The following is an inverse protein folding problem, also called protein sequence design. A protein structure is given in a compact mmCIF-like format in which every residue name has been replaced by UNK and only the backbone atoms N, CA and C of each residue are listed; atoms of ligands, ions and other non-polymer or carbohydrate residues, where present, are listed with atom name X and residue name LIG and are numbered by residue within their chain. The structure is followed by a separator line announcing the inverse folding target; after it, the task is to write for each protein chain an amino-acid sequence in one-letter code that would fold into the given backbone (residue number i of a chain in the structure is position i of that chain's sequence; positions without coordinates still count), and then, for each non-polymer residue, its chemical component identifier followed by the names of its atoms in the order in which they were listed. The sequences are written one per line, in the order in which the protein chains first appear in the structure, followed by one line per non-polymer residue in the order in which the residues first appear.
data_IF_803515296177
#
_entry.id   IF_803515296177
#
_cell.length_a   1.000
_cell.length_b   1.000
_cell.length_c   1.000
_cell.angle_alpha   90.00
_cell.angle_beta   90.00
_cell.angle_gamma   90.00
#
_symmetry.space_group_name_H-M   'P 1'
#
loop_
_entity.id
_entity.type
_entity.pdbx_description
1 polymer ?
#
# COMPACT_ATOMS: atom_id res chain seq x y z
N UNK A 1 21.22 -4.05 16.74
CA UNK A 1 21.29 -4.49 15.40
C UNK A 1 21.61 -4.13 14.58
N UNK A 2 23.12 -4.02 13.96
CA UNK A 2 24.13 -3.28 12.75
C UNK A 2 23.05 -4.15 11.69
N UNK A 3 22.33 -3.03 10.64
CA UNK A 3 21.90 -2.66 9.92
C UNK A 3 22.36 -3.27 8.82
N UNK A 4 21.92 -4.34 7.62
CA UNK A 4 22.97 -5.36 6.98
C UNK A 4 23.75 -4.00 5.66
N UNK A 5 24.96 -4.27 5.36
CA UNK A 5 24.97 -3.32 3.62
C UNK A 5 24.56 -3.58 2.56
N UNK A 6 24.16 -4.91 2.76
CA UNK A 6 23.17 -5.33 1.47
C UNK A 6 21.35 -4.11 1.58
N UNK A 7 20.77 -4.18 2.89
CA UNK A 7 20.00 -3.69 2.89
C UNK A 7 19.86 -1.99 2.80
N UNK A 8 21.10 -1.25 3.00
CA UNK A 8 21.43 -0.33 2.47
C UNK A 8 21.89 0.33 0.96
N UNK A 9 22.38 -1.14 0.82
CA UNK A 9 22.32 -0.78 -0.79
C UNK A 9 20.88 -0.85 -1.54
N UNK A 10 20.08 -1.71 -1.43
CA UNK A 10 18.70 -2.16 -1.65
C UNK A 10 17.53 -0.88 -1.55
N UNK A 11 17.66 -0.33 0.09
CA UNK A 11 16.71 1.17 0.29
C UNK A 11 17.25 2.41 -1.09
N UNK A 12 18.77 2.38 -0.95
CA UNK A 12 18.94 3.28 -2.06
C UNK A 12 18.36 3.32 -3.22
N UNK A 13 18.59 2.36 -3.69
CA UNK A 13 18.06 1.79 -5.15
C UNK A 13 16.35 1.86 -5.39
N UNK A 14 15.36 1.49 -4.54
CA UNK A 14 14.38 1.74 -4.22
C UNK A 14 13.74 2.81 -4.26
N UNK A 15 14.10 3.36 -3.32
CA UNK A 15 13.73 5.23 -3.10
C UNK A 15 14.08 6.36 -4.70
N UNK A 16 14.95 5.83 -5.13
CA UNK A 16 15.50 6.81 -6.26
C UNK A 16 14.68 6.61 -7.35
N UNK A 17 14.29 5.09 -7.47
CA UNK A 17 14.50 4.90 -8.99
C UNK A 17 12.42 5.08 -9.13
N UNK A 18 11.95 4.77 -8.05
CA UNK A 18 10.42 4.23 -8.09
C UNK A 18 9.24 5.03 -7.63
N UNK A 19 9.74 6.34 -7.18
CA UNK A 19 8.85 7.02 -6.39
C UNK A 19 8.61 8.93 -7.21
N UNK A 20 9.26 8.93 -7.89
CA UNK A 20 9.11 10.16 -8.52
C UNK A 20 8.70 10.86 -10.08
N UNK A 21 7.95 9.53 -10.86
CA UNK A 21 7.82 9.75 -12.20
C UNK A 21 6.36 9.71 -12.41
N UNK A 22 5.13 9.82 -11.48
CA UNK A 22 3.88 9.74 -11.76
C UNK A 22 3.75 8.89 -13.01
N UNK A 23 2.21 9.10 -13.32
CA UNK A 23 1.59 7.52 -13.83
C UNK A 23 1.83 7.21 -15.23
N UNK A 24 3.39 7.29 -15.43
CA UNK A 24 3.40 6.29 -16.51
C UNK A 24 2.92 6.99 -17.89
N UNK A 25 3.29 6.10 -19.32
CA UNK A 25 2.38 6.46 -20.52
C UNK A 25 1.18 5.67 -20.78
N UNK A 26 0.03 5.66 -20.86
CA UNK A 26 -0.81 4.80 -20.85
C UNK A 26 -0.79 3.72 -21.59
N UNK A 27 0.33 3.25 -22.68
CA UNK A 27 0.59 2.19 -23.73
C UNK A 27 1.10 1.73 -23.18
N UNK A 28 1.95 1.87 -22.23
CA UNK A 28 2.34 0.67 -20.70
C UNK A 28 1.82 0.35 -20.11
N UNK A 29 0.31 0.22 -19.84
CA UNK A 29 -0.36 -0.37 -19.51
C UNK A 29 -0.92 -1.58 -20.13
N UNK A 30 -0.05 -2.57 -20.59
CA UNK A 30 0.22 -3.81 -21.32
C UNK A 30 0.27 -5.23 -20.78
N UNK A 31 -0.92 -5.55 -20.75
CA UNK A 31 -0.88 -7.35 -20.41
C UNK A 31 -0.60 -8.16 -19.10
N UNK A 32 -0.91 -8.22 -18.60
CA UNK A 32 -1.13 -10.15 -17.58
C UNK A 32 -0.54 -10.90 -18.15
N UNK A 33 0.57 -11.76 -17.71
CA UNK A 33 1.10 -12.88 -18.57
C UNK A 33 0.19 -14.12 -17.85
N UNK A 34 -0.09 -14.88 -18.62
CA UNK A 34 -0.93 -16.25 -18.15
C UNK A 34 -0.12 -17.72 -18.79
N UNK A 35 0.64 -18.04 -17.94
CA UNK A 35 1.40 -19.26 -17.94
C UNK A 35 0.70 -20.27 -17.78
N UNK A 36 0.60 -21.09 -18.94
CA UNK A 36 -0.01 -22.46 -18.99
C UNK A 36 0.70 -23.51 -19.10
N UNK A 37 0.39 -24.53 -18.65
CA UNK A 37 0.87 -26.06 -19.17
C UNK A 37 0.70 -26.53 -20.63
N UNK A 38 1.57 -27.14 -21.04
CA UNK A 38 0.74 -27.61 -22.96
C UNK A 38 -0.13 -28.69 -22.51
N UNK A 39 0.07 -29.53 -21.50
CA UNK A 39 -0.38 -30.71 -21.14
C UNK A 39 -1.38 -30.90 -19.41
N UNK A 40 -2.27 -30.67 -19.08
CA UNK A 40 -2.59 -30.92 -17.98
C UNK A 40 -2.38 -32.51 -17.08
N UNK A 41 -1.62 -32.12 -15.79
CA UNK A 41 -1.72 -33.37 -15.02
C UNK A 41 -2.40 -34.24 -14.17
N UNK A 42 -3.54 -33.30 -14.11
CA UNK A 42 -4.97 -33.79 -13.54
C UNK A 42 -6.27 -33.57 -14.24
N UNK A 43 -7.41 -34.16 -14.13
CA UNK A 43 -8.56 -33.17 -14.58
C UNK A 43 -8.95 -31.91 -13.95
N UNK A 44 -8.01 -31.28 -13.04
CA UNK A 44 -8.04 -29.76 -12.76
C UNK A 44 -6.94 -29.10 -13.40
N UNK A 45 -7.51 -27.89 -13.79
CA UNK A 45 -7.01 -26.55 -14.12
C UNK A 45 -6.41 -25.70 -13.56
N UNK A 46 -5.42 -26.15 -12.14
CA UNK A 46 -5.88 -25.01 -11.41
C UNK A 46 -4.70 -23.69 -11.74
N UNK A 47 -5.03 -22.73 -11.30
CA UNK A 47 -4.82 -21.71 -11.49
C UNK A 47 -4.09 -20.61 -9.80
N UNK A 48 -3.12 -20.05 -9.86
CA UNK A 48 -2.47 -19.48 -9.12
C UNK A 48 -2.42 -17.52 -9.70
N UNK A 49 -2.89 -16.78 -8.94
CA UNK A 49 -2.82 -15.70 -9.66
C UNK A 49 -1.64 -14.62 -8.53
N UNK A 50 -1.02 -14.50 -9.20
CA UNK A 50 0.03 -13.43 -8.55
C UNK A 50 0.19 -12.20 -9.02
N UNK A 51 -0.13 -11.59 -7.37
CA UNK A 51 0.20 -10.05 -7.17
C UNK A 51 1.51 -9.51 -7.04
N UNK A 52 1.95 -8.46 -7.83
CA UNK A 52 2.97 -7.30 -7.60
C UNK A 52 3.84 -7.03 -6.30
N UNK A 53 5.05 -7.41 -5.93
CA UNK A 53 5.70 -6.58 -4.50
C UNK A 53 6.12 -5.08 -5.35
N UNK A 54 6.42 -4.23 -3.83
CA UNK A 54 6.77 -3.01 -4.67
C UNK A 54 8.67 -3.22 -4.93
N UNK A 55 8.87 -2.73 -6.69
CA UNK A 55 9.81 -2.22 -6.93
C UNK A 55 9.34 -3.78 -7.91
N UNK A 56 8.17 -4.20 -8.40
CA UNK A 56 8.30 -5.94 -8.87
C UNK A 56 7.56 -5.36 -10.82
N UNK A 57 8.23 -4.74 -11.10
CA UNK A 57 7.73 -3.83 -12.37
C UNK A 57 7.95 -4.79 -13.05
N UNK A 58 8.54 -5.94 -13.80
CA UNK A 58 8.87 -6.86 -14.80
C UNK A 58 8.40 -8.34 -14.20
N UNK A 59 8.02 -8.47 -15.26
CA UNK A 59 7.17 -10.05 -14.60
C UNK A 59 8.52 -11.12 -14.18
N UNK A 60 9.57 -10.60 -14.40
CA UNK A 60 10.93 -11.90 -14.69
C UNK A 60 11.26 -12.62 -13.49
N UNK A 61 10.88 -11.65 -12.17
CA UNK A 61 11.13 -13.00 -11.23
C UNK A 61 9.89 -13.46 -10.98
N UNK A 62 8.88 -13.38 -10.71
CA UNK A 62 7.72 -14.18 -10.52
C UNK A 62 7.63 -15.31 -11.48
N UNK A 63 7.75 -14.92 -13.04
CA UNK A 63 8.09 -15.64 -14.22
C UNK A 63 8.92 -16.89 -13.66
N UNK A 64 10.42 -16.64 -13.76
CA UNK A 64 11.33 -17.08 -13.15
C UNK A 64 11.56 -18.21 -12.10
N UNK A 65 10.80 -17.51 -10.57
CA UNK A 65 11.32 -17.87 -9.64
C UNK A 65 10.02 -18.76 -8.79
N UNK A 66 8.80 -18.63 -9.70
CA UNK A 66 7.13 -18.80 -9.17
C UNK A 66 7.09 -19.51 -10.11
N UNK A 67 6.19 -18.97 -11.21
CA UNK A 67 5.51 -19.65 -12.08
C UNK A 67 6.28 -20.72 -13.26
N UNK A 68 7.30 -20.42 -13.77
CA UNK A 68 7.99 -21.65 -14.18
C UNK A 68 8.19 -23.09 -13.60
N UNK A 69 8.79 -23.17 -12.24
CA UNK A 69 9.34 -23.99 -11.18
C UNK A 69 7.08 -24.33 -10.87
N UNK A 70 6.92 -23.81 -10.49
CA UNK A 70 5.10 -24.26 -10.16
C UNK A 70 4.46 -25.31 -11.39
N UNK A 71 4.55 -24.63 -12.40
CA UNK A 71 4.17 -25.33 -14.22
C UNK A 71 4.89 -26.67 -13.63
N UNK A 72 6.30 -26.56 -13.50
CA UNK A 72 6.91 -28.02 -13.62
C UNK A 72 6.73 -28.76 -12.52
N UNK A 73 6.46 -28.47 -11.33
CA UNK A 73 6.56 -29.22 -10.23
C UNK A 73 5.32 -29.84 -9.99
N UNK A 74 4.20 -28.94 -10.09
CA UNK A 74 2.76 -29.05 -9.83
C UNK A 74 1.61 -29.00 -11.16
N UNK A 75 2.43 -28.58 -12.18
CA UNK A 75 1.22 -28.68 -13.40
C UNK A 75 0.38 -27.42 -13.24
N UNK A 76 0.60 -26.33 -12.32
CA UNK A 76 -0.17 -25.36 -12.24
C UNK A 76 -0.21 -24.13 -12.96
N UNK A 77 -1.23 -23.73 -13.62
CA UNK A 77 -0.44 -22.46 -14.45
C UNK A 77 -1.08 -21.03 -13.68
N UNK A 78 -0.12 -20.04 -13.83
CA UNK A 78 0.16 -19.18 -12.88
C UNK A 78 -0.13 -17.97 -13.79
N UNK A 79 -0.93 -16.55 -13.63
CA UNK A 79 -1.71 -15.28 -14.06
C UNK A 79 -0.71 -14.62 -13.51
N UNK A 80 0.14 -13.72 -14.06
CA UNK A 80 1.37 -12.90 -13.36
C UNK A 80 0.30 -11.04 -13.80
N UNK A 81 0.49 -10.81 -13.02
CA UNK A 81 -0.16 -9.32 -12.86
C UNK A 81 0.69 -8.01 -12.34
N UNK A 82 1.30 -7.02 -12.96
CA UNK A 82 2.07 -6.25 -12.43
C UNK A 82 1.10 -5.44 -11.55
N UNK A 83 2.10 -4.48 -10.82
CA UNK A 83 1.22 -3.38 -9.80
C UNK A 83 1.69 -1.97 -10.84
N UNK A 84 0.09 -1.12 -10.77
CA UNK A 84 0.33 -0.14 -11.23
C UNK A 84 2.03 1.18 -11.09
N UNK A 85 2.59 1.45 -12.12
CA UNK A 85 3.72 2.04 -11.89
C UNK A 85 3.74 3.04 -11.04
N UNK A 86 2.43 3.81 -10.42
CA UNK A 86 3.08 4.94 -9.30
C UNK A 86 2.04 4.29 -8.30
N UNK A 87 2.70 5.24 -7.10
CA UNK A 87 2.57 5.38 -6.00
C UNK A 87 1.39 6.41 -5.35
N UNK A 88 1.47 7.82 -6.53
CA UNK A 88 0.33 8.50 -6.28
C UNK A 88 -0.87 8.18 -5.63
N UNK A 89 -1.33 7.26 -5.56
CA UNK A 89 -2.92 7.05 -4.95
C UNK A 89 -2.66 6.01 -4.35
N UNK A 90 -1.99 5.31 -3.27
CA UNK A 90 -1.95 3.96 -2.69
C UNK A 90 -3.43 3.39 -2.68
N UNK A 91 -4.51 4.12 -2.17
CA UNK A 91 -5.26 3.38 -2.18
C UNK A 91 -6.01 3.37 -3.50
N UNK A 92 -6.25 4.35 -4.62
CA UNK A 92 -7.44 4.27 -5.78
C UNK A 92 -6.52 2.97 -6.30
N UNK A 93 -4.88 2.87 -6.26
CA UNK A 93 -4.42 1.61 -6.41
C UNK A 93 -4.95 0.09 -6.12
N UNK A 94 -4.78 0.41 -4.35
CA UNK A 94 -5.30 -0.58 -3.86
C UNK A 94 -6.96 -1.23 -4.31
N UNK A 95 -7.90 0.02 -4.75
CA UNK A 95 -9.25 -0.69 -5.14
C UNK A 95 -9.43 -1.13 -6.16
N UNK A 96 -8.30 -0.50 -7.54
CA UNK A 96 -8.08 -1.36 -8.69
C UNK A 96 -7.79 -2.33 -8.89
N UNK A 97 -6.56 -2.90 -8.44
CA UNK A 97 -6.20 -3.99 -7.79
C UNK A 97 -7.01 -5.24 -7.34
N UNK A 98 -8.03 -4.77 -6.48
CA UNK A 98 -9.29 -5.72 -5.73
C UNK A 98 -9.97 -5.63 -6.66
N UNK A 99 -10.24 -4.68 -7.75
CA UNK A 99 -11.88 -5.13 -8.96
C UNK A 99 -10.77 -5.80 -10.48
N UNK A 100 -9.52 -5.44 -10.30
CA UNK A 100 -8.77 -5.87 -11.51
C UNK A 100 -8.80 -7.59 -11.15
N UNK A 101 -8.76 -7.94 -9.92
CA UNK A 101 -8.37 -9.52 -9.12
C UNK A 101 -9.98 -10.40 -9.56
N UNK A 102 -10.79 -9.46 -8.97
CA UNK A 102 -12.05 -10.22 -9.01
C UNK A 102 -12.44 -10.57 -10.77
N UNK A 103 -12.17 -9.33 -11.40
CA UNK A 103 -12.83 -10.05 -12.93
C UNK A 103 -11.78 -10.66 -13.79
N UNK A 104 -10.64 -11.20 -13.21
CA UNK A 104 -9.74 -11.95 -13.71
C UNK A 104 -10.39 -13.19 -13.31
N UNK A 105 -10.47 -13.43 -12.04
CA UNK A 105 -11.29 -14.64 -10.93
C UNK A 105 -12.57 -15.43 -11.66
N UNK A 106 -13.17 -14.27 -11.80
CA UNK A 106 -14.30 -14.50 -12.87
C UNK A 106 -13.85 -15.11 -14.20
N UNK A 107 -12.99 -14.00 -14.90
CA UNK A 107 -12.72 -14.34 -16.29
C UNK A 107 -12.35 -16.13 -16.38
N UNK A 108 -11.08 -16.36 -15.43
CA UNK A 108 -10.34 -17.68 -15.13
C UNK A 108 -11.67 -18.87 -14.48
N UNK A 109 -12.40 -18.63 -14.19
CA UNK A 109 -13.64 -19.55 -13.56
C UNK A 109 -14.55 -19.62 -15.06
N UNK A 110 -15.17 -18.54 -16.10
CA UNK A 110 -15.96 -18.63 -17.07
C UNK A 110 -14.75 -19.46 -18.02
N UNK A 111 -13.79 -19.54 -18.13
CA UNK A 111 -12.75 -20.05 -18.66
C UNK A 111 -12.86 -21.76 -18.25
N UNK A 112 -13.40 -22.20 -17.42
CA UNK A 112 -12.60 -23.73 -16.72
C UNK A 112 -11.86 -23.78 -16.34
N UNK A 113 -11.14 -22.55 -15.64
CA UNK A 113 -9.59 -22.66 -14.78
C UNK A 113 -10.31 -23.13 -13.15
N UNK A 114 -9.82 -24.07 -12.87
CA UNK A 114 -10.25 -24.54 -11.07
C UNK A 114 -9.14 -25.71 -11.17
N UNK A 115 -8.90 -25.63 -9.37
CA UNK A 115 -9.11 -24.85 -8.25
C UNK A 115 -8.63 -23.21 -8.85
N UNK A 116 -8.84 -21.99 -8.17
CA UNK A 116 -8.07 -20.78 -8.89
C UNK A 116 -7.54 -20.29 -7.35
N UNK A 117 -6.30 -19.72 -7.33
CA UNK A 117 -5.99 -18.93 -5.88
C UNK A 117 -5.49 -17.86 -5.99
N UNK A 118 -4.90 -17.21 -4.69
CA UNK A 118 -3.81 -15.81 -5.24
C UNK A 118 -2.87 -15.84 -4.05
N UNK A 119 -1.72 -15.85 -4.37
CA UNK A 119 -0.72 -15.01 -3.60
C UNK A 119 0.15 -13.48 -4.17
N UNK A 120 0.72 -13.48 -3.30
CA UNK A 120 1.83 -12.34 -3.66
C UNK A 120 2.95 -12.55 -2.75
N UNK A 121 4.17 -11.59 -3.14
CA UNK A 121 5.21 -10.98 -1.60
C UNK A 121 5.03 -9.75 -1.12
N UNK A 122 5.23 -9.65 -0.07
CA UNK A 122 5.15 -8.08 0.33
C UNK A 122 3.80 -7.52 -0.23
N UNK A 123 3.91 -5.90 -0.55
CA UNK A 123 3.08 -5.50 -1.22
C UNK A 123 1.75 -5.91 -1.87
N UNK A 124 2.26 -7.52 -2.52
CA UNK A 124 1.49 -7.83 -3.67
C UNK A 124 0.94 -8.53 -2.61
N UNK A 125 1.64 -9.48 -1.25
CA UNK A 125 0.71 -10.03 -0.75
C UNK A 125 -0.56 -9.77 0.22
N UNK A 126 0.17 -8.63 0.87
CA UNK A 126 -1.46 -7.70 0.87
C UNK A 126 -2.35 -7.23 0.28
N UNK A 127 -1.53 -6.83 -1.07
CA UNK A 127 -2.99 -6.76 -2.09
C UNK A 127 -3.84 -7.82 -2.24
N UNK A 128 -3.30 -9.55 -2.51
CA UNK A 128 -3.97 -10.31 -2.33
C UNK A 128 -4.55 -10.73 -1.27
N UNK A 129 -4.49 -10.40 -0.29
CA UNK A 129 -5.21 -10.18 1.35
C UNK A 129 -6.53 -9.38 0.78
N UNK A 130 -6.46 -8.36 0.29
CA UNK A 130 -7.50 -7.30 0.03
C UNK A 130 -8.49 -7.54 -0.94
N UNK A 131 -7.58 -8.50 -2.08
CA UNK A 131 -8.47 -8.78 -3.07
C UNK A 131 -9.68 -10.24 -2.74
N UNK A 132 -9.29 -11.12 -1.79
CA UNK A 132 -9.97 -12.58 -1.61
C UNK A 132 -10.49 -11.82 -0.75
N UNK A 133 -10.56 -10.88 0.49
CA UNK A 133 -11.50 -10.16 1.23
C UNK A 133 -13.08 -9.98 0.18
N UNK A 134 -13.33 -9.95 -1.11
CA UNK A 134 -13.83 -9.26 -1.33
C UNK A 134 -14.29 -10.36 -3.14
N UNK A 135 -14.05 -11.76 -2.61
CA UNK A 135 -14.03 -12.96 -3.35
C UNK A 135 -15.11 -13.65 -2.69
N UNK A 136 -16.54 -14.00 -3.72
CA UNK A 136 -17.55 -14.50 -2.73
C UNK A 136 -17.79 -16.02 -2.59
N UNK A 137 -16.67 -16.80 -3.00
CA UNK A 137 -16.05 -18.45 -2.84
C UNK A 137 -15.30 -18.82 -2.17
N UNK A 138 -14.80 -19.93 -1.57
CA UNK A 138 -13.59 -20.43 -0.98
C UNK A 138 -12.42 -20.42 -1.97
N UNK A 139 -11.26 -19.84 -1.40
CA UNK A 139 -10.00 -19.61 -2.39
C UNK A 139 -8.90 -19.83 -1.76
N UNK A 140 -8.20 -20.39 -1.97
CA UNK A 140 -6.43 -20.82 -1.46
C UNK A 140 -5.57 -19.51 -1.84
N UNK A 141 -5.35 -18.56 -0.07
CA UNK A 141 -4.78 -17.39 -0.30
C UNK A 141 -3.12 -18.00 0.49
N UNK A 142 -2.52 -17.11 -0.22
CA UNK A 142 -0.94 -17.60 0.59
C UNK A 142 -0.42 -16.11 0.49
N UNK A 143 -0.22 -15.18 1.39
CA UNK A 143 0.25 -14.08 1.77
C UNK A 143 1.60 -14.16 2.27
N UNK A 144 2.44 -13.88 1.08
CA UNK A 144 4.12 -14.15 1.52
C UNK A 144 4.74 -12.63 2.05
N UNK A 145 5.55 -12.86 3.31
CA UNK A 145 5.99 -11.41 3.78
C UNK A 145 5.19 -10.09 3.99
N UNK A 146 3.73 -10.21 4.40
CA UNK A 146 2.96 -9.34 4.00
C UNK A 146 2.14 -10.12 5.35
N UNK A 147 1.80 -8.57 6.33
CA UNK A 147 0.60 -8.78 7.02
C UNK A 147 -0.24 -7.46 7.35
N UNK A 148 -1.38 -7.82 8.13
CA UNK A 148 -2.77 -7.04 8.49
C UNK A 148 -2.36 -5.65 8.02
N UNK A 149 -1.92 -5.02 8.09
CA UNK A 149 -1.70 -3.54 7.66
C UNK A 149 -0.77 -3.16 7.02
N UNK A 150 -0.57 -1.98 6.30
CA UNK A 150 0.75 -1.43 5.65
C UNK A 150 0.59 0.00 6.68
N UNK A 151 0.11 0.09 8.01
CA UNK A 151 0.28 1.38 8.96
C UNK A 151 1.81 1.10 9.63
N UNK A 152 2.24 -0.32 9.65
CA UNK A 152 3.31 -0.24 10.14
C UNK A 152 4.50 0.00 9.43
N UNK A 153 4.28 -0.10 8.07
CA UNK A 153 5.50 -0.38 7.09
C UNK A 153 5.69 0.93 7.37
N UNK A 154 5.20 1.71 7.24
CA UNK A 154 5.18 3.47 6.69
C UNK A 154 5.08 4.44 7.84
N UNK A 155 5.17 4.19 9.20
CA UNK A 155 4.79 4.98 10.21
C UNK A 155 6.43 4.14 11.39
N UNK A 156 6.40 3.13 11.70
CA UNK A 156 7.47 2.22 12.33
C UNK A 156 8.42 1.42 11.81
N UNK A 157 7.91 1.04 10.36
CA UNK A 157 9.02 0.32 9.80
C UNK A 157 10.22 0.77 9.24
N UNK A 158 10.80 -0.30 8.39
CA UNK A 158 12.25 0.46 7.82
C UNK A 158 12.12 1.51 6.71
N UNK A 159 10.76 1.42 6.48
CA UNK A 159 10.46 2.51 4.91
C UNK A 159 10.18 4.00 5.71
N UNK A 160 9.48 4.07 6.89
CA UNK A 160 9.40 5.09 7.83
C UNK A 160 9.89 6.08 7.69
N UNK A 161 11.28 5.54 7.46
CA UNK A 161 12.59 6.56 7.22
C UNK A 161 13.12 7.32 6.16
N UNK A 162 11.95 6.64 5.16
CA UNK A 162 11.91 6.87 3.51
C UNK A 162 10.61 8.59 3.34
N UNK A 163 9.72 8.40 4.73
CA UNK A 163 8.45 9.06 4.28
C UNK A 163 8.97 10.62 4.72
N UNK A 164 8.97 11.15 4.05
CA UNK A 164 8.81 12.99 4.33
C UNK A 164 8.31 13.69 5.07
N UNK A 165 8.33 13.14 6.44
CA UNK A 165 7.43 13.32 7.66
C UNK A 165 7.30 14.90 7.78
N UNK A 166 8.39 15.49 7.60
CA UNK A 166 8.64 17.26 7.72
C UNK A 166 7.62 17.64 7.36
N UNK A 167 7.33 17.72 5.69
CA UNK A 167 6.66 17.77 4.94
C UNK A 167 4.99 17.01 4.86
N UNK A 168 4.92 16.13 5.90
CA UNK A 168 3.16 15.61 5.71
C UNK A 168 3.14 16.43 7.41
N UNK A 169 3.99 16.62 8.00
CA UNK A 169 3.50 17.58 9.09
C UNK A 169 3.09 19.00 8.82
N UNK A 170 4.24 19.78 7.86
CA UNK A 170 3.58 20.90 7.61
C UNK A 170 2.44 20.86 6.78
N UNK A 171 1.95 19.80 6.30
CA UNK A 171 0.73 19.59 5.48
C UNK A 171 -0.26 19.59 6.28
N UNK A 172 -0.46 18.97 7.33
CA UNK A 172 -0.73 18.51 8.28
C UNK A 172 -1.81 19.56 9.15
N UNK A 173 -1.16 20.82 9.29
CA UNK A 173 -1.00 21.08 10.12
C UNK A 173 -1.58 22.77 9.14
N UNK A 174 -1.22 23.01 7.88
CA UNK A 174 -1.53 24.04 7.07
C UNK A 174 -2.94 23.77 6.08
N UNK A 175 -3.32 22.60 6.06
CA UNK A 175 -4.72 22.45 5.50
C UNK A 175 -5.39 21.50 6.03
N UNK A 176 -6.53 22.66 6.27
CA UNK A 176 -7.22 22.63 7.08
C UNK A 176 -8.56 21.14 6.57
N UNK A 177 -8.58 21.06 5.35
CA UNK A 177 -9.17 19.89 4.62
C UNK A 177 -8.89 18.74 5.15
N UNK A 178 -7.23 18.26 5.46
CA UNK A 178 -7.50 17.30 6.14
C UNK A 178 -8.14 16.93 7.73
N UNK A 179 -8.18 17.39 8.35
CA UNK A 179 -9.45 17.63 9.55
C UNK A 179 -10.68 16.94 9.02
N UNK A 180 -11.26 17.98 7.84
CA UNK A 180 -12.89 17.82 7.51
C UNK A 180 -12.90 16.73 6.73
N UNK A 181 -12.24 16.52 5.71
CA UNK A 181 -12.55 15.31 5.10
C UNK A 181 -12.19 14.32 5.48
N UNK A 182 -11.12 14.20 6.31
CA UNK A 182 -10.84 12.51 6.56
C UNK A 182 -11.10 12.34 8.12
N UNK A 183 -12.36 12.89 8.68
CA UNK A 183 -13.06 12.62 9.83
C UNK A 183 -14.47 12.07 9.13
N UNK A 184 -14.92 12.37 8.12
CA UNK A 184 -15.70 12.23 7.31
C UNK A 184 -15.61 10.33 6.90
N UNK A 185 -14.10 10.48 5.98
CA UNK A 185 -13.76 8.86 5.61
C UNK A 185 -13.97 8.01 7.03
N UNK A 186 -13.56 8.84 8.38
CA UNK A 186 -13.85 7.88 9.88
C UNK A 186 -14.59 7.81 9.82
N UNK A 187 -16.23 7.77 9.56
CA UNK A 187 -17.21 8.17 9.69
C UNK A 187 -17.95 7.06 9.06
N UNK A 188 -17.48 6.87 7.68
CA UNK A 188 -17.74 5.81 6.63
C UNK A 188 -17.74 4.14 6.99
N UNK A 189 -16.94 3.70 7.95
CA UNK A 189 -16.03 2.75 8.25
C UNK A 189 -17.09 1.45 8.91
N UNK A 190 -18.35 1.61 8.60
CA UNK A 190 -18.93 0.78 9.38
C UNK A 190 -19.43 -0.14 8.48
N UNK A 191 -19.44 0.26 7.52
CA UNK A 191 -20.18 -0.90 6.34
C UNK A 191 -19.41 -2.06 5.60
N UNK A 192 -20.02 -3.01 5.90
CA UNK A 192 -19.52 -4.46 4.72
C UNK A 192 -19.21 -3.88 3.20
N UNK A 193 -17.45 -3.68 2.73
CA UNK A 193 -17.35 -3.80 1.79
C UNK A 193 -17.72 -4.20 0.49
N UNK A 194 -18.04 -5.81 0.22
CA UNK A 194 -18.84 -6.29 -0.37
C UNK A 194 -19.84 -5.61 -0.92
N UNK A 195 -21.30 -5.83 -0.18
CA UNK A 195 -22.07 -5.11 0.05
C UNK A 195 -22.10 -3.89 -0.69
N UNK A 196 -21.32 -2.94 -0.46
CA UNK A 196 -21.28 -1.61 -0.88
C UNK A 196 -20.61 -1.68 -2.10
N UNK A 197 -19.69 -2.35 -2.44
CA UNK A 197 -19.30 -3.11 -3.96
C UNK A 197 -20.54 -2.99 -4.92
N UNK A 198 -21.42 -3.80 -3.91
CA UNK A 198 -22.40 -4.02 -5.06
C UNK A 198 -23.35 -3.16 -5.00
N UNK A 199 -23.94 -2.25 -3.99
CA UNK A 199 -24.86 -1.38 -3.90
C UNK A 199 -24.32 -0.40 -5.61
N UNK A 200 -22.93 0.07 -5.34
CA UNK A 200 -22.51 0.75 -6.18
C UNK A 200 -22.40 0.42 -7.73
N UNK A 201 -22.49 -0.64 -7.95
CA UNK A 201 -22.92 -1.41 -9.34
C UNK A 201 -24.31 -1.37 -9.54
N UNK A 202 -25.19 -1.66 -8.99
CA UNK A 202 -27.03 -1.37 -8.79
C UNK A 202 -26.97 -0.21 -9.30
N UNK A 203 -26.56 0.75 -8.45
CA UNK A 203 -27.02 2.57 -8.39
C UNK A 203 -26.10 2.75 -9.16
N UNK A 204 -25.40 2.40 -10.24
CA UNK A 204 -24.11 3.23 -11.21
C UNK A 204 -23.78 4.52 -11.69
N UNK A 205 -25.09 4.89 -12.60
CA UNK A 205 -25.61 6.33 -12.88
C UNK A 205 -25.89 7.18 -11.40
N UNK A 206 -26.60 6.69 -10.39
CA UNK A 206 -27.02 7.77 -9.16
C UNK A 206 -25.75 7.71 -8.41
N UNK A 207 -24.55 6.76 -8.41
CA UNK A 207 -23.31 6.97 -7.50
C UNK A 207 -22.14 7.25 -7.51
N UNK A 208 -21.83 8.04 -9.32
CA UNK A 208 -20.93 8.74 -9.55
C UNK A 208 -21.28 10.18 -9.51
N UNK A 209 -22.74 10.38 -9.29
CA UNK A 209 -23.04 11.97 -9.08
C UNK A 209 -22.98 12.03 -7.70
N UNK A 210 -23.29 11.23 -6.72
CA UNK A 210 -23.19 11.54 -5.37
C UNK A 210 -21.29 11.31 -4.93
N UNK A 211 -20.81 11.48 -5.50
CA UNK A 211 -19.16 11.65 -5.74
C UNK A 211 -18.52 12.87 -5.65
N UNK A 212 -19.40 13.46 -6.90
CA UNK A 212 -19.07 14.91 -7.27
C UNK A 212 -18.72 15.91 -5.80
N UNK A 213 -19.14 15.13 -4.44
CA UNK A 213 -19.16 16.05 -3.48
C UNK A 213 -17.88 15.71 -2.83
N UNK A 214 -17.30 14.49 -3.15
CA UNK A 214 -16.04 15.05 -2.84
C UNK A 214 -15.04 15.31 -3.96
N UNK A 215 -14.81 16.38 -3.88
CA UNK A 215 -14.15 17.44 -4.71
C UNK A 215 -12.57 17.13 -4.92
N UNK A 216 -11.70 15.88 -4.21
CA UNK A 216 -10.97 15.72 -4.66
C UNK A 216 -11.13 14.12 -5.36
N UNK A 217 -11.82 13.34 -5.57
CA UNK A 217 -12.05 12.36 -6.74
C UNK A 217 -12.94 12.82 -7.31
N UNK A 218 -13.36 14.08 -7.58
CA UNK A 218 -13.94 14.61 -8.90
C UNK A 218 -12.63 15.26 -9.68
N UNK A 219 -11.68 16.06 -9.17
CA UNK A 219 -10.44 16.11 -9.53
C UNK A 219 -9.33 15.49 -10.17
N UNK A 220 -9.37 13.67 -9.97
CA UNK A 220 -8.82 12.91 -9.85
C UNK A 220 -9.26 12.08 -11.13
N UNK A 221 -10.51 12.40 -11.57
CA UNK A 221 -11.26 11.95 -12.72
C UNK A 221 -11.58 13.04 -13.99
N UNK A 222 -10.87 14.52 -13.43
CA UNK A 222 -11.17 15.54 -14.28
C UNK A 222 -9.71 15.32 -15.45
N UNK A 223 -9.19 14.78 -14.87
CA UNK A 223 -7.50 14.97 -15.53
C UNK A 223 -7.80 14.26 -16.91
N UNK A 224 -8.28 13.14 -17.33
CA UNK A 224 -8.16 13.01 -18.75
C UNK A 224 -9.53 13.23 -20.30
N UNK A 225 -10.05 14.35 -19.40
CA UNK A 225 -11.59 15.26 -20.85
C UNK A 225 -10.62 16.13 -21.66
N UNK A 226 -10.08 16.78 -21.61
CA UNK A 226 -9.67 17.95 -22.42
C UNK A 226 -8.42 18.39 -22.44
N UNK A 227 -7.49 18.05 -23.46
CA UNK A 227 -6.42 18.83 -23.92
C UNK A 227 -6.87 19.41 -25.41
N UNK A 228 -7.20 21.11 -25.10
CA UNK A 228 -6.97 21.72 -25.91
C UNK A 228 -5.77 22.95 -26.05
N UNK A 229 -5.17 23.27 -26.74
CA UNK A 229 -3.78 23.35 -26.93
C UNK A 229 -3.69 24.92 -26.11
N UNK A 230 -2.89 25.20 -25.95
CA UNK A 230 -2.24 26.51 -25.34
C UNK A 230 -1.88 27.36 -26.46
N UNK A 231 -2.20 28.80 -26.49
CA UNK A 231 -1.47 29.66 -27.10
C UNK A 231 -0.86 30.62 -26.12
N UNK A 232 -0.15 31.40 -26.47
CA UNK A 232 1.06 32.51 -25.74
C UNK A 232 0.67 33.55 -25.49
N UNK A 233 0.64 34.24 -24.19
CA UNK A 233 0.76 35.19 -23.59
C UNK A 233 2.26 35.53 -23.23
N UNK A 234 2.49 37.04 -22.91
CA UNK A 234 3.95 37.65 -22.83
C UNK A 234 4.36 38.09 -21.86
N UNK A 235 5.49 37.98 -21.70
CA UNK A 235 6.49 38.10 -20.83
C UNK A 235 6.26 40.03 -20.28
N UNK A 236 6.31 40.38 -18.66
CA UNK A 236 6.74 41.44 -18.27
C UNK A 236 7.20 41.26 -16.65
N UNK A 237 8.75 41.38 -16.32
CA UNK A 237 9.97 41.19 -15.29
C UNK A 237 9.34 42.62 -14.30
N UNK A 238 9.78 42.42 -13.63
CA UNK A 238 9.23 43.67 -12.17
C UNK A 238 10.65 44.52 -12.20
N UNK A 239 10.24 46.08 -12.03
CA UNK A 239 10.59 46.99 -11.67
C UNK A 239 10.69 47.78 -10.28
N UNK A 240 11.86 48.14 -9.23
CA UNK A 240 11.95 48.50 -7.93
C UNK A 240 11.25 49.90 -7.83
N UNK A 241 11.18 50.49 -6.65
CA UNK A 241 12.17 51.19 -6.06
C UNK A 241 11.37 52.35 -5.02
N UNK A 242 12.28 52.48 -4.11
CA UNK A 242 12.51 52.89 -2.82
C UNK A 242 11.65 53.64 -2.06
N UNK A 243 11.21 54.29 -0.97
CA UNK A 243 11.41 55.12 0.70
C UNK A 243 11.08 55.22 1.46
N UNK A 244 11.18 54.91 2.71
CA UNK A 244 12.28 55.66 3.48
C UNK A 244 11.80 56.65 4.74
N UNK A 245 12.30 56.38 5.70
CA UNK A 245 12.82 57.77 6.52
C UNK A 245 13.43 57.55 8.19
N UNK A 246 14.30 57.56 8.47
CA UNK A 246 15.13 58.16 9.51
C UNK A 246 14.77 59.01 10.55
N UNK A 247 14.97 58.37 11.73
CA UNK A 247 15.74 59.85 12.96
C UNK A 247 16.77 58.99 13.40
N UNK A 248 17.75 59.23 14.07
CA UNK A 248 18.92 59.70 14.64
C UNK A 248 18.42 60.26 16.28
N UNK A 249 18.92 59.67 17.04
CA UNK A 249 20.33 60.52 17.97
C UNK A 249 20.48 59.64 19.41
N UNK A 250 21.72 59.56 20.21
CA UNK A 250 22.74 59.32 20.97
C UNK A 250 21.83 59.75 22.52
N UNK A 251 22.13 58.93 23.63
CA UNK A 251 23.05 59.06 24.77
C UNK A 251 22.67 58.05 26.01
N UNK A 252 23.92 57.87 26.39
CA UNK A 252 24.34 56.78 27.36
C UNK A 252 23.57 56.50 28.92
N UNK A 253 23.41 55.44 29.54
CA UNK A 253 24.02 54.54 30.88
C UNK A 253 22.92 53.87 31.27
N UNK A 254 22.87 52.49 31.49
CA UNK A 254 22.77 52.02 33.20
C UNK A 254 22.55 50.37 32.84
N UNK A 255 24.14 49.63 33.25
CA UNK A 255 24.38 48.54 33.62
C UNK A 255 23.80 47.89 34.42
N UNK A 256 22.44 47.40 34.97
CA UNK A 256 22.28 46.70 35.57
C UNK A 256 20.99 45.47 35.22
N UNK A 257 21.02 44.32 34.42
CA UNK A 257 19.58 43.54 34.15
C UNK A 257 19.86 42.48 33.46
N UNK A 258 21.30 41.85 32.66
CA UNK A 258 21.55 40.86 32.65
C UNK A 258 21.52 39.31 33.60
N UNK A 259 20.10 39.35 33.69
CA UNK A 259 19.88 37.88 34.90
C UNK A 259 18.74 37.49 34.42
N UNK A 260 17.72 37.79 33.95
CA UNK A 260 16.26 37.38 33.93
C UNK A 260 15.67 37.16 32.09
N UNK A 261 16.85 37.09 31.67
CA UNK A 261 16.27 37.09 29.94
C UNK A 261 16.88 35.47 29.71
N UNK A 262 17.45 34.60 30.50
CA UNK A 262 18.00 33.10 30.17
C UNK A 262 17.24 32.65 30.35
N UNK A 263 16.51 32.74 31.56
CA UNK A 263 15.84 31.83 32.23
C UNK A 263 14.39 31.54 31.32
N UNK A 264 13.97 32.68 30.96
CA UNK A 264 12.84 33.13 30.00
C UNK A 264 13.07 32.33 28.36
N UNK A 265 13.75 32.25 27.80
CA UNK A 265 14.62 32.01 26.96
C UNK A 265 14.65 30.27 26.75
N UNK A 266 15.24 30.02 27.94
CA UNK A 266 15.28 28.31 28.41
C UNK A 266 13.72 27.78 27.77
N UNK A 267 13.12 28.29 29.17
CA UNK A 267 11.80 27.79 29.44
C UNK A 267 10.86 27.98 28.03
N UNK A 268 10.65 28.98 27.17
CA UNK A 268 10.26 29.08 25.89
C UNK A 268 11.15 28.29 24.90
N UNK A 269 12.02 27.69 25.30
CA UNK A 269 12.71 26.85 23.92
C UNK A 269 12.14 25.61 24.29
N UNK A 270 12.09 25.54 25.64
CA UNK A 270 11.59 23.92 26.16
C UNK A 270 10.20 23.45 25.94
N UNK A 271 9.56 24.81 26.26
CA UNK A 271 7.54 24.81 25.32
C UNK A 271 8.06 24.48 24.14
N UNK A 272 8.59 25.48 23.33
CA UNK A 272 8.59 24.92 22.11
C UNK A 272 8.92 23.57 21.48
N UNK A 273 10.05 23.60 22.24
CA UNK A 273 10.11 21.14 22.03
C UNK A 273 9.13 20.99 22.01
N UNK A 274 8.24 20.90 23.46
CA UNK A 274 7.85 19.76 24.11
C UNK A 274 6.30 20.10 22.95
N UNK A 275 6.04 21.41 22.27
CA UNK A 275 4.80 21.37 21.40
C UNK A 275 4.93 21.03 20.61
N UNK A 276 6.56 21.01 19.86
CA UNK A 276 6.66 20.31 18.14
C UNK A 276 6.84 18.87 18.64
N UNK A 277 7.33 17.73 19.49
CA UNK A 277 7.30 17.02 19.91
C UNK A 277 5.91 16.05 19.85
N UNK A 278 4.90 17.30 20.60
CA UNK A 278 3.37 16.72 20.63
C UNK A 278 2.87 16.76 19.09
N UNK A 279 3.25 17.80 18.30
CA UNK A 279 2.82 18.06 17.33
C UNK A 279 3.41 16.63 16.51
N UNK A 280 4.50 16.33 16.58
CA UNK A 280 5.05 15.28 15.62
C UNK A 280 4.32 13.97 15.94
N UNK A 281 4.46 13.57 17.20
CA UNK A 281 3.45 12.54 17.75
C UNK A 281 1.56 12.51 17.32
N UNK A 282 1.45 13.44 17.27
CA UNK A 282 -0.19 13.66 16.85
C UNK A 282 -0.10 13.45 14.92
N UNK A 283 0.64 14.36 14.02
CA UNK A 283 0.59 14.36 12.58
C UNK A 283 1.06 12.01 12.36
N UNK A 284 1.79 11.97 12.74
CA UNK A 284 1.75 10.42 13.34
C UNK A 284 1.27 9.40 13.48
N UNK A 285 0.38 9.74 14.19
CA UNK A 285 -1.12 8.94 14.70
C UNK A 285 -1.81 9.26 13.93
N UNK A 286 -2.39 10.15 13.26
CA UNK A 286 -2.93 10.73 12.30
C UNK A 286 -2.90 9.83 11.03
N UNK A 287 -1.55 9.77 10.29
CA UNK A 287 -1.02 9.24 9.44
C UNK A 287 -1.17 7.32 9.79
N UNK A 288 -1.25 6.95 10.86
CA UNK A 288 -1.57 5.61 11.30
C UNK A 288 -2.69 5.28 11.20
N UNK A 289 -3.47 6.15 11.59
CA UNK A 289 -5.33 6.07 11.80
C UNK A 289 -5.25 5.90 10.26
N UNK A 290 -5.00 7.01 9.41
CA UNK A 290 -5.53 6.95 8.10
C UNK A 290 -5.33 5.53 7.61
N UNK A 291 -3.80 5.22 7.65
CA UNK A 291 -3.58 4.20 6.79
C UNK A 291 -3.81 2.44 7.14
N UNK A 292 -4.21 2.40 8.60
CA UNK A 292 -4.61 1.46 9.68
C UNK A 292 -6.01 1.79 8.65
N UNK A 293 -7.35 2.38 8.51
CA UNK A 293 -8.54 2.18 8.51
C UNK A 293 -8.36 1.78 6.82
N UNK A 294 -7.40 2.23 5.92
CA UNK A 294 -7.83 1.90 4.38
C UNK A 294 -6.74 0.68 3.87
N UNK A 295 -6.01 0.28 5.12
CA UNK A 295 -5.16 -0.86 4.43
C UNK A 295 -5.18 -2.39 5.84
N UNK A 296 -6.25 -1.59 7.14
CA UNK A 296 -5.98 -2.99 7.83
C UNK A 296 -7.45 -3.78 7.67
N UNK A 297 -6.57 -5.42 6.87
CA UNK A 297 -7.40 -6.04 6.41
C UNK A 297 -8.68 -6.63 7.46
N UNK A 298 -8.50 -6.56 8.79
CA UNK A 298 -9.82 -6.92 9.65
C UNK A 298 -11.32 -5.30 9.45
N UNK A 299 -10.77 -4.44 8.48
CA UNK A 299 -11.44 -3.80 8.34
C UNK A 299 -12.37 -4.27 7.15
N UNK A 300 -12.18 -5.43 6.34
CA UNK A 300 -12.91 -5.92 5.15
C UNK A 300 -13.47 -7.45 5.65
N UNK A 301 -14.44 -7.50 4.63
CA UNK A 301 -14.87 -9.01 4.89
C UNK A 301 -14.15 -10.34 4.88
N UNK A 302 -14.45 -11.18 6.44
CA UNK A 302 -13.61 -12.33 6.49
C UNK A 302 -13.71 -13.57 4.92
N UNK A 303 -13.01 -13.67 4.73
CA UNK A 303 -12.66 -14.92 3.45
C UNK A 303 -13.79 -15.99 3.62
N UNK A 304 -14.21 -16.35 2.47
CA UNK A 304 -15.35 -17.44 3.07
C UNK A 304 -14.54 -18.49 3.59
N UNK A 305 -13.73 -19.00 3.41
CA UNK A 305 -12.90 -19.86 4.13
C UNK A 305 -11.29 -19.53 4.54
N UNK A 306 -11.12 -19.08 5.50
CA UNK A 306 -9.86 -19.40 6.26
C UNK A 306 -9.00 -20.17 6.64
N UNK A 307 -9.51 -21.46 6.39
CA UNK A 307 -8.67 -22.45 6.25
C UNK A 307 -7.56 -22.93 5.22
N UNK A 308 -7.81 -22.38 4.45
CA UNK A 308 -7.31 -22.37 2.72
C UNK A 308 -6.34 -21.28 2.77
N UNK A 309 -5.96 -20.48 3.98
CA UNK A 309 -4.90 -19.18 3.98
C UNK A 309 -3.97 -19.81 4.59
N UNK A 310 -2.95 -19.48 4.22
CA UNK A 310 -1.45 -19.79 4.36
C UNK A 310 -0.64 -18.71 4.22
N UNK A 311 -0.45 -18.02 5.92
CA UNK A 311 0.05 -16.71 5.97
C UNK A 311 1.47 -17.16 5.75
N UNK A 312 2.86 -16.56 5.09
CA UNK A 312 4.07 -16.86 5.19
C UNK A 312 4.88 -15.51 5.93
N UNK A 313 5.67 -15.92 6.68
CA UNK A 313 6.29 -14.95 7.81
C UNK A 313 7.74 -15.14 8.01
N UNK A 314 8.75 -13.96 7.26
CA UNK A 314 10.17 -13.86 8.06
C UNK A 314 9.76 -13.64 9.67
N UNK A 315 10.66 -14.75 10.45
CA UNK A 315 11.06 -14.71 11.64
C UNK A 315 12.03 -13.13 12.30
N UNK A 316 12.62 -12.72 11.34
CA UNK A 316 13.38 -11.77 11.47
C UNK A 316 12.55 -10.76 10.69
N UNK A 317 11.43 -9.96 10.24
CA UNK A 317 11.06 -9.31 9.25
C UNK A 317 11.45 -7.81 10.13
N UNK A 318 12.12 -6.73 9.70
CA UNK A 318 12.54 -5.26 9.82
C UNK A 318 11.65 -4.88 8.91
N UNK A 319 10.85 -5.14 8.06
CA UNK A 319 9.82 -4.31 7.17
C UNK A 319 8.76 -4.43 7.12
N UNK A 320 7.71 -5.48 7.65
CA UNK A 320 6.62 -5.49 8.08
C UNK A 320 6.73 -5.44 9.84
N UNK A 321 7.15 -4.60 10.52
CA UNK A 321 6.91 -4.60 11.85
C UNK A 321 5.51 -5.39 12.59
N UNK A 322 5.36 -6.39 13.05
CA UNK A 322 4.00 -7.19 13.89
C UNK A 322 3.89 -6.63 15.33
N UNK A 323 4.68 -5.82 15.97
CA UNK A 323 4.14 -5.60 17.43
C UNK A 323 3.31 -4.16 17.75
N UNK A 324 2.52 -4.62 18.26
CA UNK A 324 1.29 -3.60 18.25
C UNK A 324 0.01 -3.75 17.07
N UNK A 325 -0.08 -5.07 16.58
CA UNK A 325 -0.72 -5.13 15.62
C UNK A 325 -1.64 -6.79 15.65
N UNK A 326 -2.92 -6.22 15.42
CA UNK A 326 -3.65 -7.60 15.70
C UNK A 326 -3.03 -8.56 14.69
N UNK A 327 -3.23 -9.87 15.17
CA UNK A 327 -2.79 -11.04 14.24
C UNK A 327 -3.68 -11.68 13.71
N UNK A 328 -3.42 -12.04 12.28
CA UNK A 328 -4.31 -12.52 11.27
C UNK A 328 -4.81 -13.73 11.86
N UNK A 329 -4.66 -14.23 12.48
CA UNK A 329 -5.18 -15.53 13.37
C UNK A 329 -6.92 -15.12 14.00
N UNK A 330 -6.45 -13.68 14.28
CA UNK A 330 -7.41 -13.82 15.11
C UNK A 330 -8.78 -13.06 14.41
N UNK A 331 -7.97 -12.23 12.75
CA UNK A 331 -8.58 -11.80 11.98
C UNK A 331 -9.16 -12.58 10.84
N UNK A 332 -8.71 -13.59 10.74
CA UNK A 332 -9.36 -14.96 9.94
C UNK A 332 -9.09 -16.02 10.69
N UNK A 333 -9.89 -16.22 11.20
CA UNK A 333 -9.68 -17.60 12.64
C UNK A 333 -9.96 -19.26 11.67
N UNK A 334 -8.69 -19.77 12.13
CA UNK A 334 -8.45 -20.69 11.65
C UNK A 334 -7.07 -20.78 9.72
N UNK A 335 -6.91 -19.67 10.20
CA UNK A 335 -5.83 -19.42 8.96
C UNK A 335 -4.04 -19.89 9.47
N UNK A 336 -3.10 -20.47 8.75
CA UNK A 336 -2.08 -21.28 9.45
C UNK A 336 -0.93 -19.80 9.17
N UNK A 337 -0.01 -19.19 9.88
CA UNK A 337 0.93 -18.69 9.97
C UNK A 337 2.15 -19.64 10.01
N UNK A 338 3.11 -19.61 9.03
CA UNK A 338 4.41 -20.49 8.75
C UNK A 338 5.23 -19.68 9.21
N UNK A 339 5.48 -19.41 9.84
CA UNK A 339 7.43 -18.87 10.09
C UNK A 339 8.05 -19.46 9.28
N UNK A 340 9.49 -18.66 8.84
CA UNK A 340 10.42 -19.00 7.87
C UNK A 340 11.75 -18.32 8.26
N UNK A 341 12.62 -18.98 8.53
CA UNK A 341 14.03 -18.77 9.42
C UNK A 341 14.47 -17.43 8.20
N UNK A 342 15.10 -16.37 8.82
CA UNK A 342 15.75 -15.00 8.31
C UNK A 342 14.84 -13.37 8.49
N UNK A 343 15.58 -12.74 7.39
CA UNK A 343 14.58 -11.52 7.60
C UNK A 343 13.62 -11.42 6.23
N UNK A 344 13.01 -10.73 5.49
CA UNK A 344 12.51 -9.89 5.08
C UNK A 344 13.28 -10.25 3.52
N UNK A 345 14.09 -9.36 3.18
CA UNK A 345 14.98 -9.57 2.07
C UNK A 345 15.60 -10.43 1.99
N UNK A 346 16.18 -11.02 2.65
CA UNK A 346 16.71 -12.85 2.85
C UNK A 346 15.42 -13.72 2.26
N UNK A 347 14.48 -13.60 3.02
CA UNK A 347 13.63 -14.34 2.24
C UNK A 347 12.73 -14.52 0.89
N UNK A 348 12.73 -13.00 0.69
CA UNK A 348 12.16 -12.71 -0.39
C UNK A 348 12.71 -13.15 -1.82
N UNK A 349 14.53 -13.08 -1.43
CA UNK A 349 15.85 -13.53 -2.13
C UNK A 349 16.15 -14.82 -2.62
N UNK A 350 15.62 -16.02 -1.60
CA UNK A 350 16.40 -16.97 -1.43
C UNK A 350 15.29 -18.12 -1.08
N UNK A 351 13.80 -17.71 -0.48
CA UNK A 351 13.03 -18.78 0.03
C UNK A 351 11.86 -18.86 -0.74
N UNK A 352 11.94 -18.86 -1.85
CA UNK A 352 10.44 -19.25 -3.12
C UNK A 352 9.90 -20.36 -3.37
N UNK A 353 10.91 -21.53 -2.67
CA UNK A 353 10.54 -23.30 -2.53
C UNK A 353 10.04 -23.15 -1.47
N UNK A 354 9.87 -22.43 -0.35
CA UNK A 354 9.22 -22.72 0.89
C UNK A 354 7.54 -21.88 0.29
N UNK A 355 7.88 -20.12 -0.07
CA UNK A 355 6.38 -19.53 -0.73
C UNK A 355 5.63 -20.67 -2.40
N UNK A 356 6.13 -21.45 -2.95
CA UNK A 356 5.66 -22.47 -3.61
C UNK A 356 4.90 -23.85 -2.98
N UNK A 357 5.48 -23.87 -1.84
CA UNK A 357 5.62 -25.42 -0.97
C UNK A 357 4.06 -24.52 -0.50
N UNK A 358 4.11 -23.29 0.33
CA UNK A 358 2.29 -23.05 0.64
C UNK A 358 1.46 -22.99 -0.18
N UNK A 359 2.01 -22.39 -1.04
CA UNK A 359 0.69 -22.58 -2.53
C UNK A 359 0.12 -23.87 -2.67
N UNK A 360 1.39 -24.39 -2.87
CA UNK A 360 0.55 -26.57 -2.73
C UNK A 360 0.07 -27.19 -2.08
N UNK A 361 0.36 -26.51 -0.64
CA UNK A 361 -0.48 -26.83 0.49
C UNK A 361 -1.63 -26.37 0.75
N UNK A 362 -1.87 -25.01 0.52
CA UNK A 362 -3.46 -24.43 0.48
C UNK A 362 -4.29 -25.05 -0.66
N UNK A 363 -3.29 -25.14 -2.33
CA UNK A 363 -4.10 -25.59 -3.41
C UNK A 363 -4.61 -27.33 -2.59
N UNK A 364 -4.18 -28.24 -2.10
CA UNK A 364 -4.41 -29.65 -2.03
C UNK A 364 -5.53 -29.38 -0.50
N UNK A 365 -5.62 -28.64 0.07
CA UNK A 365 -6.54 -28.01 1.07
C UNK A 365 -7.94 -28.20 0.46
N UNK A 366 -8.03 -27.14 -0.57
CA UNK A 366 -9.33 -26.92 -1.36
C UNK A 366 -9.82 -27.65 -1.94
N UNK A 367 -8.99 -29.08 -2.69
CA UNK A 367 -9.21 -29.53 -3.45
C UNK A 367 -9.52 -30.92 -2.65
N UNK A 368 -8.94 -31.36 -0.94
CA UNK A 368 -9.52 -31.75 -0.64
C UNK A 368 -10.98 -31.82 0.22
N UNK A 369 -11.27 -29.87 0.39
CA UNK A 369 -12.38 -30.09 1.12
C UNK A 369 -13.53 -29.63 0.32
N UNK A 370 -13.27 -29.14 -0.86
CA UNK A 370 -14.11 -28.76 -2.22
C UNK A 370 -14.03 -29.58 -3.26
N UNK A 371 -14.59 -30.61 -3.06
CA UNK A 371 -14.29 -31.69 -4.51
C UNK A 371 -14.94 -31.08 -5.26
N UNK A 372 -14.20 -30.90 -6.57
CA UNK A 372 -15.10 -30.22 -7.98
C UNK A 372 -15.29 -31.43 -9.11
#
# INVERSE_FOLDING_TARGET
MGLSKLDVLYRRLLLTKFFIRGWGKPEDLKRFQFIVPKEWKSKYRPVCIHLAGTGDHYFWRRRTLMARPMLKEAGMASLLRSSLKNVSDLFVMGGALVLESAALLHWLEREGYGPLGMTGISMGGHMASLAVTNWPKPIPLVPCLSWSTASGVFTTGVLSKAVNWRELEKQYFTQTVYENEILHLLEYCGADSFKMGQDFVKNSPSSVDSLTHLKLAASLFRLNRNREPLSPDPLQAPSSDHNGFMFHADAKVSYVGQAMTAGVSSHRKRETTKRNEALQKESSLFMKGVMDECTHVGNFSVPVDPSLIIVVQAKEDAYVPRVGVRSLQEIWPGCEIRYIEGGHVSAYLFKQGLFRQAIYDAFNRFLLKYPM
#
